data_IF_306255697814
#
_entry.id   IF_306255697814
#
_cell.length_a   1.000
_cell.length_b   1.000
_cell.length_c   1.000
_cell.angle_alpha   90.00
_cell.angle_beta   90.00
_cell.angle_gamma   90.00
#
_symmetry.space_group_name_H-M   'P 1'
#
loop_
_entity.id
_entity.type
_entity.pdbx_description
1 polymer ?
#
# COMPACT_ATOMS: atom_id res chain seq x y z
N UNK A 1 37.60 -32.24 42.29
CA UNK A 1 36.43 -31.80 41.59
C UNK A 1 36.77 -30.87 40.55
N UNK A 2 36.86 -30.92 39.16
CA UNK A 2 36.73 -30.19 38.09
C UNK A 2 35.50 -29.67 37.45
N UNK A 3 35.18 -28.16 37.66
CA UNK A 3 33.88 -27.85 37.14
C UNK A 3 33.84 -27.42 35.58
N UNK A 4 33.38 -28.62 34.98
CA UNK A 4 33.26 -28.35 33.88
C UNK A 4 32.37 -27.03 33.17
N UNK A 5 33.32 -26.21 32.35
CA UNK A 5 32.58 -25.56 31.36
C UNK A 5 31.50 -25.53 30.78
N UNK A 6 30.29 -24.91 31.13
CA UNK A 6 29.31 -25.52 30.07
C UNK A 6 29.37 -24.82 28.87
N UNK A 7 29.38 -25.54 28.12
CA UNK A 7 29.64 -25.16 26.03
C UNK A 7 28.73 -23.80 25.81
N UNK A 8 29.17 -22.78 25.48
CA UNK A 8 28.25 -21.73 24.38
C UNK A 8 27.31 -21.69 25.00
N UNK A 9 26.41 -20.71 25.34
CA UNK A 9 25.75 -19.64 24.60
C UNK A 9 25.85 -19.28 23.18
N UNK A 10 26.04 -20.22 22.39
CA UNK A 10 26.17 -19.83 20.88
C UNK A 10 25.21 -18.87 20.55
N UNK A 11 25.61 -17.70 20.25
CA UNK A 11 24.94 -16.33 19.65
C UNK A 11 23.88 -16.36 19.54
N UNK A 12 22.95 -15.55 19.75
CA UNK A 12 21.67 -14.88 19.83
C UNK A 12 21.41 -14.14 18.13
N UNK A 13 21.84 -15.65 17.10
CA UNK A 13 21.49 -14.80 16.15
C UNK A 13 20.13 -14.79 15.07
N UNK A 14 19.48 -14.38 15.96
CA UNK A 14 17.62 -14.06 15.73
C UNK A 14 17.71 -12.87 15.33
N UNK A 15 18.58 -11.86 14.96
CA UNK A 15 18.38 -10.27 14.68
C UNK A 15 18.10 -10.51 13.25
N UNK A 16 16.72 -9.71 13.18
CA UNK A 16 16.30 -9.44 12.01
C UNK A 16 15.24 -10.87 11.04
N UNK A 17 15.69 -11.95 11.34
CA UNK A 17 15.02 -12.79 10.54
C UNK A 17 13.65 -13.42 11.25
N UNK A 18 13.95 -13.18 12.78
CA UNK A 18 12.54 -14.13 13.66
C UNK A 18 12.25 -12.38 13.79
N UNK A 19 12.68 -11.19 13.16
CA UNK A 19 11.63 -10.53 13.35
C UNK A 19 10.55 -10.54 12.08
N UNK A 20 11.10 -10.66 11.87
CA UNK A 20 10.46 -10.80 10.04
C UNK A 20 9.15 -12.05 9.98
N UNK A 21 9.79 -13.07 10.57
CA UNK A 21 8.80 -14.20 11.10
C UNK A 21 7.57 -13.63 11.93
N UNK A 22 8.42 -13.50 12.54
CA UNK A 22 6.78 -12.25 13.98
C UNK A 22 6.16 -11.87 13.10
N UNK A 23 6.45 -10.73 12.14
CA UNK A 23 5.74 -9.76 11.59
C UNK A 23 4.47 -10.13 10.41
N UNK A 24 5.13 -11.25 9.80
CA UNK A 24 4.29 -11.82 9.01
C UNK A 24 3.07 -12.89 9.46
N UNK A 25 3.70 -13.50 11.00
CA UNK A 25 2.60 -13.98 11.95
C UNK A 25 1.72 -13.00 11.97
N UNK A 26 1.62 -11.47 12.90
CA UNK A 26 0.78 -10.89 13.00
C UNK A 26 0.06 -10.47 11.73
N UNK A 27 0.49 -10.45 10.67
CA UNK A 27 -0.23 -10.12 9.66
C UNK A 27 -0.98 -10.82 8.95
N UNK A 28 -0.64 -12.30 9.25
CA UNK A 28 -1.93 -13.13 8.67
C UNK A 28 -3.19 -12.96 9.56
N UNK A 29 -3.00 -12.57 11.03
CA UNK A 29 -4.02 -12.25 12.08
C UNK A 29 -5.05 -10.95 11.16
N UNK A 30 -4.47 -10.28 10.26
CA UNK A 30 -5.48 -9.31 9.48
C UNK A 30 -6.53 -9.85 8.78
N UNK A 31 -7.46 -8.98 9.25
CA UNK A 31 -8.54 -9.47 8.03
C UNK A 31 -8.47 -8.79 6.72
N UNK A 32 -7.44 -9.16 5.60
CA UNK A 32 -7.91 -8.92 4.52
C UNK A 32 -8.70 -9.24 3.87
N UNK A 33 -9.43 -8.50 2.98
CA UNK A 33 -10.55 -7.97 2.29
C UNK A 33 -10.31 -9.42 1.19
N UNK A 34 -11.43 -10.10 0.45
CA UNK A 34 -11.56 -10.83 -0.30
C UNK A 34 -11.28 -10.01 -1.55
N UNK A 35 -10.80 -11.21 -2.52
CA UNK A 35 -10.03 -10.87 -3.87
C UNK A 35 -11.16 -10.12 -4.66
N UNK A 36 -12.49 -10.85 -4.36
CA UNK A 36 -13.48 -10.55 -5.09
C UNK A 36 -14.19 -8.52 -4.58
N UNK A 37 -13.56 -8.36 -3.44
CA UNK A 37 -14.38 -7.25 -2.65
C UNK A 37 -13.10 -6.01 -2.93
N UNK A 38 -11.67 -6.30 -3.10
CA UNK A 38 -10.34 -5.60 -3.40
C UNK A 38 -10.83 -5.23 -5.06
N UNK A 39 -11.30 -6.35 -5.72
CA UNK A 39 -10.95 -5.70 -7.08
C UNK A 39 -12.78 -5.09 -7.19
N UNK A 40 -13.68 -5.18 -6.95
CA UNK A 40 -14.92 -4.59 -7.11
C UNK A 40 -14.56 -3.09 -5.96
N UNK A 41 -13.83 -2.69 -5.20
CA UNK A 41 -13.54 -1.26 -4.39
C UNK A 41 -12.19 -0.79 -5.93
N UNK A 42 -11.60 -1.48 -6.61
CA UNK A 42 -10.44 -0.66 -6.88
C UNK A 42 -11.18 -0.12 -8.58
N UNK A 43 -12.44 -1.03 -9.06
CA UNK A 43 -12.72 -0.53 -10.05
C UNK A 43 -13.34 0.31 -9.95
N UNK A 44 -14.13 0.56 -8.69
CA UNK A 44 -14.64 1.87 -8.30
C UNK A 44 -13.90 3.20 -8.17
N UNK A 45 -13.29 3.19 -7.42
CA UNK A 45 -11.96 4.00 -7.81
C UNK A 45 -11.50 4.23 -9.10
N UNK A 46 -11.52 3.86 -9.91
CA UNK A 46 -10.91 4.19 -10.90
C UNK A 46 -12.48 4.63 -11.99
N UNK A 47 -13.60 4.11 -11.49
CA UNK A 47 -14.68 4.85 -12.55
C UNK A 47 -14.65 6.29 -12.14
N UNK A 48 -14.66 6.39 -10.48
CA UNK A 48 -14.67 7.81 -9.44
C UNK A 48 -13.67 8.85 -10.15
N UNK A 49 -12.31 7.98 -10.39
CA UNK A 49 -11.24 8.51 -10.87
C UNK A 49 -11.16 9.30 -12.87
N UNK A 50 -11.87 8.82 -12.98
CA UNK A 50 -11.75 8.71 -14.93
C UNK A 50 -12.86 9.90 -14.63
N UNK A 51 -13.81 9.67 -13.77
CA UNK A 51 -15.44 10.76 -14.37
C UNK A 51 -14.72 11.89 -13.77
N UNK A 52 -14.16 12.29 -12.59
CA UNK A 52 -13.38 13.50 -12.15
C UNK A 52 -12.27 13.65 -13.27
N UNK A 53 -11.69 13.13 -13.83
CA UNK A 53 -10.59 13.02 -14.83
C UNK A 53 -11.18 13.94 -16.38
N UNK A 54 -12.21 13.17 -16.74
CA UNK A 54 -13.26 13.79 -17.58
C UNK A 54 -13.78 15.23 -17.06
N UNK A 55 -14.59 15.53 -16.48
CA UNK A 55 -15.23 16.45 -16.10
C UNK A 55 -14.30 17.93 -16.17
N UNK A 56 -12.87 17.19 -15.24
CA UNK A 56 -12.20 18.31 -14.91
C UNK A 56 -11.78 18.84 -16.16
N UNK A 57 -10.98 17.44 -17.17
CA UNK A 57 -10.88 17.96 -18.78
C UNK A 57 -11.79 18.86 -19.35
N UNK A 58 -13.11 18.17 -19.16
CA UNK A 58 -13.89 19.25 -20.20
C UNK A 58 -14.24 20.60 -19.76
N UNK A 59 -13.80 20.78 -18.36
CA UNK A 59 -13.74 21.97 -17.87
C UNK A 59 -12.73 22.87 -18.26
N UNK A 60 -11.67 22.13 -18.09
CA UNK A 60 -10.23 23.10 -18.35
C UNK A 60 -10.25 23.41 -20.15
N UNK A 61 -10.67 22.69 -21.21
CA UNK A 61 -10.86 23.05 -22.56
C UNK A 61 -12.44 24.25 -22.37
N UNK A 62 -13.59 24.12 -21.81
CA UNK A 62 -13.99 25.13 -21.79
C UNK A 62 -13.75 26.79 -21.44
N UNK A 63 -12.74 26.22 -20.20
CA UNK A 63 -11.92 27.33 -19.80
C UNK A 63 -11.05 28.19 -21.21
N UNK A 64 -9.94 27.20 -21.38
CA UNK A 64 -9.22 27.95 -22.69
C UNK A 64 -10.35 28.37 -23.65
N UNK A 65 -10.86 27.74 -24.29
CA UNK A 65 -11.80 28.93 -25.00
C UNK A 65 -12.80 29.81 -25.04
N UNK A 66 -12.88 30.08 -23.75
CA UNK A 66 -13.81 31.19 -22.83
C UNK A 66 -12.07 32.29 -23.22
N UNK A 67 -10.96 31.69 -22.39
CA UNK A 67 -9.92 32.71 -22.23
C UNK A 67 -9.38 33.46 -23.97
N UNK A 68 -8.81 32.39 -24.54
CA UNK A 68 -8.57 33.18 -26.20
C UNK A 68 -10.01 33.27 -26.68
N UNK A 69 -11.00 33.95 -26.16
CA UNK A 69 -12.10 34.60 -26.79
C UNK A 69 -12.18 35.64 -26.35
N UNK A 70 -11.60 36.00 -24.91
CA UNK A 70 -11.90 36.97 -24.04
C UNK A 70 -10.27 38.30 -24.51
N UNK A 71 -9.75 37.59 -24.30
CA UNK A 71 -8.07 37.96 -24.72
C UNK A 71 -7.68 38.31 -25.87
N UNK A 72 -8.45 38.73 -27.04
CA UNK A 72 -8.32 38.63 -28.49
C UNK A 72 -9.45 39.79 -28.61
#
# INVERSE_FOLDING_TARGET
MLRRPQPGEAGRRGGLFQFFGEVIGELKKVTWPSRQETTRLTLIVIAISATIGVALGLIDLAFTRIFEGLLF
#
